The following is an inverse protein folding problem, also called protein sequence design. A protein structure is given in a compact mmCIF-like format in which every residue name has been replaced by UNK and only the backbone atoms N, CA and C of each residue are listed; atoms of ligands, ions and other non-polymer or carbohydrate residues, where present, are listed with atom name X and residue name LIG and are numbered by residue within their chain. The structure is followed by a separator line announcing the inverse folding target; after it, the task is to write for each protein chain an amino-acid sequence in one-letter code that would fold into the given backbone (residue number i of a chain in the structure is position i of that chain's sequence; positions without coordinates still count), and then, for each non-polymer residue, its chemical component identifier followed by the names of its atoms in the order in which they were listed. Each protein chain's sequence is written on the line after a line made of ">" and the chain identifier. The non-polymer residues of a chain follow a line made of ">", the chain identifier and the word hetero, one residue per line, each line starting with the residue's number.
data_IF_923255359183
#
_entry.id   IF_923255359183
#
_cell.length_a   1.000
_cell.length_b   1.000
_cell.length_c   1.000
_cell.angle_alpha   90.00
_cell.angle_beta   90.00
_cell.angle_gamma   90.00
#
_symmetry.space_group_name_H-M   'P 1'
#
loop_
_entity.id
_entity.type
_entity.pdbx_description
1 polymer ?
#
# COMPACT_ATOMS: atom_id res chain seq x y z
N UNK A 1 -23.01 4.09 -1.60
CA UNK A 1 -21.74 3.89 -0.97
C UNK A 1 -21.91 4.53 0.32
N UNK A 2 -21.53 3.88 1.46
CA UNK A 2 -22.83 4.28 2.49
C UNK A 2 -21.35 4.74 3.26
N UNK A 3 -21.45 6.14 3.82
CA UNK A 3 -20.91 7.15 4.77
C UNK A 3 -20.08 6.55 5.63
N UNK A 4 -20.56 5.57 6.59
CA UNK A 4 -19.94 4.72 7.81
C UNK A 4 -19.03 4.28 6.99
N UNK A 5 -19.07 3.64 6.07
CA UNK A 5 -17.98 2.49 5.49
C UNK A 5 -17.07 3.08 4.91
N UNK A 6 -17.29 4.25 4.63
CA UNK A 6 -15.99 5.14 3.95
C UNK A 6 -14.72 5.37 4.66
N UNK A 7 -15.88 5.99 6.37
CA UNK A 7 -15.12 6.87 7.51
C UNK A 7 -14.06 5.23 7.92
N UNK A 8 -14.31 4.81 8.13
CA UNK A 8 -13.93 2.46 8.67
C UNK A 8 -12.80 2.37 7.87
N UNK A 9 -13.13 2.73 6.72
CA UNK A 9 -12.33 2.03 5.56
C UNK A 9 -10.95 3.30 5.72
N UNK A 10 -11.26 4.90 5.53
CA UNK A 10 -10.62 5.59 6.05
C UNK A 10 -9.31 5.37 6.94
N UNK A 11 -10.03 5.20 8.68
CA UNK A 11 -8.98 5.02 9.56
C UNK A 11 -8.19 3.49 9.61
N UNK A 12 -9.06 2.55 8.63
CA UNK A 12 -8.36 1.12 8.63
C UNK A 12 -6.82 1.84 7.39
N UNK A 13 -7.05 2.44 6.66
CA UNK A 13 -5.97 2.42 5.26
C UNK A 13 -5.09 3.39 6.39
N UNK A 14 -5.69 4.45 7.47
CA UNK A 14 -4.69 5.15 8.05
C UNK A 14 -3.85 4.10 9.09
N UNK A 15 -4.33 3.81 9.81
CA UNK A 15 -3.57 2.47 10.82
C UNK A 15 -2.29 1.62 10.05
N UNK A 16 -2.99 0.53 8.45
CA UNK A 16 -2.21 -0.28 7.96
C UNK A 16 -0.69 0.87 7.45
N UNK A 17 -1.16 1.84 6.86
CA UNK A 17 -0.25 3.36 6.69
C UNK A 17 0.70 3.32 7.78
N UNK A 18 0.36 3.36 8.92
CA UNK A 18 1.11 3.84 10.01
C UNK A 18 1.95 2.33 10.42
N UNK A 19 1.05 1.16 10.33
CA UNK A 19 2.23 -0.34 10.12
C UNK A 19 2.95 -0.44 9.23
N UNK A 20 3.26 -0.19 7.89
CA UNK A 20 4.02 -0.02 7.06
C UNK A 20 4.95 0.58 7.08
N UNK A 21 4.98 1.34 8.24
CA UNK A 21 5.79 2.94 7.95
C UNK A 21 6.83 2.27 8.75
N UNK A 22 6.40 1.18 10.14
CA UNK A 22 7.23 0.82 11.09
C UNK A 22 8.06 -0.40 10.78
N UNK A 23 8.15 -0.96 9.70
CA UNK A 23 8.17 -2.33 8.97
C UNK A 23 9.72 -1.77 8.55
N UNK A 24 10.48 -2.87 8.68
CA UNK A 24 11.68 -2.78 8.24
C UNK A 24 11.89 -2.78 6.89
N UNK A 25 12.81 -2.69 5.92
CA UNK A 25 13.40 -2.57 4.73
C UNK A 25 13.29 -4.03 4.06
N UNK A 26 13.65 -4.77 4.70
CA UNK A 26 13.24 -6.66 4.45
C UNK A 26 11.71 -6.66 4.46
N UNK A 27 11.41 -6.66 5.67
CA UNK A 27 9.92 -6.87 5.61
C UNK A 27 8.84 -6.35 4.77
N UNK A 28 9.18 -4.99 4.19
CA UNK A 28 9.14 -4.24 3.05
C UNK A 28 8.58 -5.09 2.12
N UNK A 29 10.32 -5.68 1.81
CA UNK A 29 10.48 -6.01 0.66
C UNK A 29 9.89 -7.68 0.45
N UNK A 30 9.28 -8.09 1.43
CA UNK A 30 8.48 -9.66 1.48
C UNK A 30 7.48 -9.15 0.96
N UNK A 31 6.58 -8.06 0.92
CA UNK A 31 5.53 -7.55 1.06
C UNK A 31 5.14 -7.11 -0.72
N UNK A 32 5.86 -6.93 -1.24
CA UNK A 32 6.80 -6.04 -2.59
C UNK A 32 6.53 -4.63 -2.55
N UNK A 33 7.18 -3.91 -1.01
CA UNK A 33 6.94 -2.61 -1.49
C UNK A 33 8.17 -2.39 -1.11
N UNK A 34 8.66 -0.92 -1.18
CA UNK A 34 9.78 -0.50 -0.83
C UNK A 34 9.10 1.01 -0.02
N UNK A 35 10.14 1.48 0.70
CA UNK A 35 9.89 3.02 1.31
C UNK A 35 8.93 4.25 0.16
N UNK A 36 9.71 4.11 -0.61
CA UNK A 36 9.30 5.60 -2.17
C UNK A 36 8.36 4.91 -2.78
N UNK A 37 7.87 3.49 -2.16
CA UNK A 37 6.47 3.20 -2.55
C UNK A 37 5.07 3.93 -1.48
N UNK A 38 5.44 3.50 -0.22
CA UNK A 38 5.01 4.41 0.53
C UNK A 38 5.21 5.84 0.70
N UNK A 39 6.03 6.68 0.25
CA UNK A 39 6.13 7.76 0.42
C UNK A 39 5.24 8.39 -1.09
N UNK A 40 5.10 7.68 -2.02
CA UNK A 40 4.36 8.25 -3.00
C UNK A 40 3.23 7.85 -3.08
N UNK A 41 2.43 7.01 -1.90
CA UNK A 41 0.97 6.18 -1.55
C UNK A 41 0.55 7.67 -1.13
N UNK A 42 1.84 8.46 0.07
CA UNK A 42 1.05 9.02 1.20
C UNK A 42 -0.21 10.72 0.30
N UNK A 43 0.39 10.70 -0.78
CA UNK A 43 -0.21 11.61 -1.77
C UNK A 43 -1.54 11.39 -2.29
N UNK A 44 -1.70 9.85 -2.69
CA UNK A 44 -2.88 9.51 -3.41
C UNK A 44 -3.99 9.22 -2.53
N UNK A 45 -5.30 9.40 -3.28
CA UNK A 45 -6.56 9.00 -2.51
C UNK A 45 -6.30 7.70 -2.45
N UNK A 46 -7.27 6.91 -1.94
CA UNK A 46 -7.75 5.73 -1.16
C UNK A 46 -7.82 4.64 -2.42
N UNK A 47 -8.18 5.46 -3.49
CA UNK A 47 -8.70 4.30 -5.13
C UNK A 47 -7.32 4.46 -5.79
N UNK A 48 -6.79 4.92 -5.69
CA UNK A 48 -5.08 5.75 -6.42
C UNK A 48 -4.42 4.84 -5.87
N UNK A 49 -4.06 4.94 -4.30
CA UNK A 49 -3.39 3.87 -3.54
C UNK A 49 -3.78 2.37 -4.04
N UNK A 50 -4.88 2.19 -3.69
CA UNK A 50 -5.23 0.61 -4.11
C UNK A 50 -4.54 -0.20 -5.54
N UNK A 51 -5.06 0.85 -6.41
CA UNK A 51 -4.53 0.93 -8.47
C UNK A 51 -2.57 0.45 -7.87
N UNK A 52 -2.04 1.80 -6.98
CA UNK A 52 -0.79 1.62 -7.20
C UNK A 52 -0.05 0.43 -6.31
N UNK A 53 -0.42 -0.01 -4.94
CA UNK A 53 0.24 -1.50 -5.07
C UNK A 53 -0.26 -2.27 -5.09
N UNK A 54 -1.74 -2.70 -6.30
CA UNK A 54 -1.95 -3.80 -6.96
C UNK A 54 -0.37 -3.84 -8.03
N UNK A 55 -0.47 -2.76 -9.09
CA UNK A 55 0.48 -2.54 -10.46
C UNK A 55 1.72 -3.03 -9.77
N UNK A 56 2.46 -2.72 -8.07
CA UNK A 56 3.56 -2.71 -7.87
C UNK A 56 3.74 -4.21 -7.30
N UNK A 57 2.67 -5.06 -7.17
CA UNK A 57 2.92 -6.59 -6.51
C UNK A 57 2.44 -7.26 -7.86
N UNK A 58 1.99 -7.09 -9.14
CA UNK A 58 2.22 -7.65 -10.18
C UNK A 58 3.62 -7.31 -10.69
N UNK A 59 4.06 -6.30 -10.57
CA UNK A 59 5.82 -6.04 -11.15
C UNK A 59 6.76 -7.01 -10.95
N UNK A 60 6.38 -6.92 -9.31
CA UNK A 60 7.24 -7.90 -8.26
C UNK A 60 7.08 -9.61 -9.04
N UNK A 61 5.86 -9.63 -8.93
CA UNK A 61 5.32 -10.78 -9.44
C UNK A 61 6.08 -11.34 -10.75
N UNK A 62 6.11 -10.30 -11.56
CA UNK A 62 6.51 -10.56 -13.12
C UNK A 62 8.27 -10.72 -12.90
N UNK A 63 8.81 -9.85 -11.79
CA UNK A 63 10.60 -10.35 -12.00
C UNK A 63 10.69 -11.34 -11.31
N UNK A 64 10.17 -11.97 -10.33
CA UNK A 64 10.19 -13.68 -9.42
C UNK A 64 10.16 -14.57 -10.57
N UNK A 65 9.23 -14.00 -11.88
CA UNK A 65 9.26 -15.29 -12.70
C UNK A 65 9.88 -15.34 -14.04
N UNK A 66 10.85 -14.73 -13.88
CA UNK A 66 11.95 -14.38 -15.04
C UNK A 66 13.06 -14.83 -14.64
#
# INVERSE_FOLDING_TARGET
>A
MNMMKSIKNYFANKASARSLAQMDAHQLNDLGLNRGDLFDARYMDAASRSAFFNTRRHHIANIWVN
#
